data_IF_582297967033
#
_entry.id   IF_582297967033
#
_cell.length_a   1.000
_cell.length_b   1.000
_cell.length_c   1.000
_cell.angle_alpha   90.00
_cell.angle_beta   90.00
_cell.angle_gamma   90.00
#
_symmetry.space_group_name_H-M   'P 1'
#
loop_
_entity.id
_entity.type
_entity.pdbx_description
1 polymer ?
#
# COMPACT_ATOMS: atom_id res chain seq x y z
N UNK A 1 -36.51 -44.59 -23.93
CA UNK A 1 -35.10 -44.66 -23.52
C UNK A 1 -34.44 -44.81 -24.33
N UNK A 2 -33.91 -42.65 -24.25
CA UNK A 2 -33.31 -41.93 -23.27
C UNK A 2 -34.05 -41.05 -23.86
N UNK A 3 -34.42 -39.94 -22.62
CA UNK A 3 -34.59 -38.11 -22.88
C UNK A 3 -33.21 -38.03 -22.23
N UNK A 4 -32.92 -37.52 -23.13
CA UNK A 4 -31.68 -36.47 -22.85
C UNK A 4 -31.73 -34.76 -22.37
N UNK A 5 -31.74 -34.22 -21.34
CA UNK A 5 -32.40 -32.87 -21.15
C UNK A 5 -31.90 -31.87 -21.92
N UNK A 6 -32.00 -31.70 -23.00
CA UNK A 6 -31.03 -30.54 -23.75
C UNK A 6 -31.12 -28.88 -22.97
N UNK A 7 -31.72 -29.17 -21.68
CA UNK A 7 -31.79 -27.93 -21.07
C UNK A 7 -30.41 -28.19 -19.76
N UNK A 8 -29.75 -28.90 -19.94
CA UNK A 8 -29.02 -29.42 -19.14
C UNK A 8 -27.63 -28.60 -18.75
N UNK A 9 -27.08 -28.46 -20.34
CA UNK A 9 -25.85 -27.83 -20.92
C UNK A 9 -25.76 -27.15 -20.48
N UNK A 10 -26.60 -25.77 -20.96
CA UNK A 10 -26.55 -24.57 -21.09
C UNK A 10 -26.20 -23.32 -19.48
N UNK A 11 -26.96 -24.18 -18.59
CA UNK A 11 -26.91 -23.76 -16.72
C UNK A 11 -25.45 -23.74 -16.61
N UNK A 12 -24.58 -24.93 -16.91
CA UNK A 12 -22.77 -24.41 -16.67
C UNK A 12 -21.88 -24.05 -17.00
N UNK A 13 -22.60 -22.83 -18.01
CA UNK A 13 -21.52 -21.82 -18.38
C UNK A 13 -21.68 -20.39 -17.96
N UNK A 14 -22.60 -20.24 -16.85
CA UNK A 14 -22.63 -18.84 -16.12
C UNK A 14 -22.19 -18.97 -14.97
N UNK A 15 -21.25 -19.42 -14.63
CA UNK A 15 -20.76 -19.16 -13.42
C UNK A 15 -18.99 -19.30 -13.33
N UNK A 16 -18.54 -18.41 -14.12
CA UNK A 16 -17.29 -17.90 -13.88
C UNK A 16 -17.23 -16.43 -14.46
N UNK A 17 -18.47 -15.68 -13.21
CA UNK A 17 -17.18 -14.25 -12.95
C UNK A 17 -16.21 -14.66 -12.38
N UNK A 18 -15.33 -14.37 -12.89
CA UNK A 18 -14.02 -13.74 -12.54
C UNK A 18 -14.19 -12.54 -11.03
N UNK A 19 -14.27 -13.40 -10.05
CA UNK A 19 -13.87 -11.82 -9.18
C UNK A 19 -12.45 -11.64 -9.21
N UNK A 20 -12.52 -11.03 -9.60
CA UNK A 20 -10.86 -10.08 -9.97
C UNK A 20 -10.98 -9.47 -8.32
N UNK A 21 -9.91 -9.70 -7.56
CA UNK A 21 -10.25 -9.09 -6.42
C UNK A 21 -8.84 -7.65 -6.86
N UNK A 22 -9.40 -6.50 -6.55
CA UNK A 22 -8.28 -4.81 -7.49
C UNK A 22 -7.72 -4.87 -6.41
N UNK A 23 -5.98 -5.43 -6.92
CA UNK A 23 -5.08 -4.77 -5.94
C UNK A 23 -5.46 -2.95 -5.21
N UNK A 24 -5.32 -2.44 -4.22
CA UNK A 24 -5.73 -1.11 -3.77
C UNK A 24 -4.86 -0.89 -2.75
N UNK A 25 -4.09 0.19 -2.89
CA UNK A 25 -3.18 0.46 -1.94
C UNK A 25 -4.37 2.07 -1.28
N UNK A 26 -4.76 3.05 -0.29
CA UNK A 26 -5.20 3.63 0.38
C UNK A 26 -4.29 4.02 1.27
N UNK A 27 -4.40 5.47 1.79
CA UNK A 27 -3.22 6.31 2.64
C UNK A 27 -4.33 7.30 3.19
N UNK A 28 -3.94 7.70 4.48
CA UNK A 28 -5.13 8.65 5.12
C UNK A 28 -3.69 9.18 6.56
N UNK A 29 -3.79 10.91 6.73
CA UNK A 29 -5.21 11.74 5.86
C UNK A 29 -4.28 11.92 4.61
N UNK A 30 -5.07 12.39 3.67
CA UNK A 30 -4.58 12.92 2.51
C UNK A 30 -3.37 14.07 2.49
N UNK A 31 -4.03 14.93 3.99
CA UNK A 31 -2.92 15.69 4.33
C UNK A 31 -3.69 16.42 6.04
N UNK A 32 -2.50 16.42 6.49
CA UNK A 32 -1.81 16.60 7.49
C UNK A 32 -1.46 17.83 7.91
N UNK A 33 -1.89 18.62 8.87
CA UNK A 33 -1.15 20.02 9.52
C UNK A 33 -0.74 19.54 10.61
N UNK A 34 0.57 19.84 11.45
CA UNK A 34 1.15 19.57 12.54
C UNK A 34 1.61 20.58 12.68
N UNK A 35 2.04 20.68 14.22
CA UNK A 35 3.03 21.74 15.09
C UNK A 35 4.27 21.45 14.98
N UNK A 36 5.52 22.09 14.75
CA UNK A 36 7.07 21.82 14.82
C UNK A 36 7.09 21.39 15.82
N UNK A 37 7.73 20.01 16.51
CA UNK A 37 7.96 19.21 18.02
C UNK A 37 7.10 18.35 17.84
N UNK A 38 5.57 18.36 17.54
CA UNK A 38 4.67 17.49 17.43
C UNK A 38 5.01 15.98 16.52
N UNK A 39 4.37 15.04 16.72
CA UNK A 39 4.61 14.23 16.06
C UNK A 39 3.28 13.72 14.96
N UNK A 40 3.67 13.12 14.19
CA UNK A 40 2.98 13.03 12.77
C UNK A 40 3.25 11.60 12.18
N UNK A 41 1.47 10.97 12.24
CA UNK A 41 1.36 10.04 11.50
C UNK A 41 0.49 9.89 10.75
N UNK A 42 0.98 8.86 9.63
CA UNK A 42 0.52 8.26 8.41
C UNK A 42 0.19 6.89 8.26
N UNK A 43 -0.69 7.36 7.35
CA UNK A 43 -1.12 5.25 7.59
C UNK A 43 -1.27 4.84 5.72
N UNK A 44 -0.84 3.76 5.49
CA UNK A 44 -1.40 2.88 4.09
C UNK A 44 -1.58 1.50 4.28
N UNK A 45 -3.08 1.89 3.97
CA UNK A 45 -3.55 0.28 4.47
C UNK A 45 -3.45 -0.22 2.53
N UNK A 46 -3.56 -1.57 2.20
CA UNK A 46 -2.95 -2.48 1.31
C UNK A 46 -4.14 -3.52 1.11
N UNK A 47 -4.61 -3.55 -0.06
CA UNK A 47 -5.27 -4.71 -0.37
C UNK A 47 -4.45 -5.47 -1.69
N UNK A 48 -3.67 -6.34 -1.63
CA UNK A 48 -2.99 -6.94 -2.81
C UNK A 48 -2.98 -8.69 -2.40
N UNK A 49 -3.18 -9.21 -3.54
CA UNK A 49 -2.97 -10.45 -3.71
C UNK A 49 -1.79 -11.30 -3.27
N UNK A 50 -0.82 -10.72 -3.69
CA UNK A 50 0.94 -11.49 -3.37
C UNK A 50 2.02 -10.38 -2.87
N UNK A 51 1.62 -10.11 -1.63
CA UNK A 51 2.03 -9.06 -0.82
C UNK A 51 3.82 -9.68 -0.79
N UNK A 52 4.80 -8.77 -0.83
CA UNK A 52 6.27 -9.04 -0.75
C UNK A 52 6.81 -7.84 0.10
N UNK A 53 6.52 -6.69 -0.15
CA UNK A 53 6.75 -5.68 0.55
C UNK A 53 5.97 -4.59 0.30
N UNK A 54 6.18 -3.63 1.57
CA UNK A 54 5.75 -2.34 1.98
C UNK A 54 7.04 -1.26 1.90
N UNK A 55 6.80 -0.24 0.72
CA UNK A 55 7.90 1.17 0.95
C UNK A 55 7.28 1.80 0.89
N UNK A 56 8.12 2.85 1.92
CA UNK A 56 7.57 4.05 2.18
C UNK A 56 8.91 5.24 1.22
N UNK A 57 7.76 6.12 0.99
CA UNK A 57 8.58 7.44 0.19
C UNK A 57 8.76 9.00 0.81
N UNK A 58 9.49 9.54 0.59
CA UNK A 58 9.55 11.49 0.82
C UNK A 58 9.78 11.92 -0.48
N UNK A 59 7.99 12.50 -1.24
CA UNK A 59 8.94 13.43 -1.87
C UNK A 59 9.85 14.57 -1.95
N UNK A 60 10.97 14.75 -2.50
CA UNK A 60 11.67 15.88 -2.52
C UNK A 60 11.68 16.68 -3.72
N UNK A 61 11.29 18.08 -3.94
CA UNK A 61 11.66 18.71 -5.24
C UNK A 61 11.21 17.64 -6.05
N UNK A 62 11.90 16.87 -7.22
CA UNK A 62 11.51 16.59 -8.46
C UNK A 62 11.67 14.86 -8.14
N UNK A 63 12.11 14.13 -7.34
CA UNK A 63 12.60 12.84 -7.11
C UNK A 63 11.83 12.16 -5.71
N UNK A 64 11.52 11.00 -5.86
CA UNK A 64 11.13 10.34 -4.71
C UNK A 64 12.54 9.68 -3.27
N UNK A 65 12.91 10.01 -2.31
CA UNK A 65 13.54 9.79 -1.20
C UNK A 65 13.22 8.53 -0.79
N UNK A 66 13.49 7.32 -1.08
CA UNK A 66 13.32 6.49 0.11
C UNK A 66 13.70 6.21 1.42
N UNK A 67 12.18 5.88 2.30
CA UNK A 67 12.29 5.67 3.97
C UNK A 67 12.64 4.25 4.48
N UNK A 68 11.60 3.87 3.59
CA UNK A 68 11.84 2.03 4.38
C UNK A 68 11.36 1.12 3.73
N UNK A 69 11.94 0.11 3.48
CA UNK A 69 11.33 -1.18 3.06
C UNK A 69 10.50 -2.23 4.45
N UNK A 70 9.24 -2.14 4.16
CA UNK A 70 8.93 -3.09 5.52
C UNK A 70 8.57 -4.70 4.89
N UNK A 71 9.03 -5.89 5.45
CA UNK A 71 8.65 -6.94 4.59
C UNK A 71 7.87 -8.07 5.84
N UNK A 72 7.73 -9.32 5.30
CA UNK A 72 7.58 -10.33 6.48
C UNK A 72 8.36 -10.45 7.58
N UNK A 73 9.67 -10.45 7.35
CA UNK A 73 10.26 -10.77 8.53
C UNK A 73 10.93 -9.44 8.88
N UNK A 74 11.13 -8.27 8.27
CA UNK A 74 11.27 -6.77 9.13
C UNK A 74 9.34 -6.27 8.88
N UNK A 75 9.17 -5.98 10.05
CA UNK A 75 7.68 -5.53 10.33
C UNK A 75 8.08 -4.00 10.92
N UNK A 76 9.04 -4.11 11.40
CA UNK A 76 9.16 -2.69 11.91
C UNK A 76 10.73 -2.13 11.76
N UNK A 77 10.80 -0.83 11.41
CA UNK A 77 12.27 -0.16 10.76
C UNK A 77 12.13 1.22 11.51
N UNK A 78 13.80 1.69 12.05
CA UNK A 78 13.47 3.61 12.45
C UNK A 78 14.68 3.91 11.72
N UNK A 79 14.79 4.65 11.48
CA UNK A 79 15.94 5.74 11.39
C UNK A 79 15.66 7.31 11.93
N UNK A 80 16.47 7.57 12.97
CA UNK A 80 16.46 8.90 13.67
C UNK A 80 14.83 8.74 14.34
N UNK A 81 14.36 10.23 13.72
CA UNK A 81 13.00 10.24 14.21
C UNK A 81 12.00 9.83 13.29
N UNK A 82 11.97 9.06 12.33
CA UNK A 82 11.50 8.10 11.36
C UNK A 82 11.23 6.93 12.06
N UNK A 83 10.03 6.36 12.16
CA UNK A 83 9.73 5.02 12.62
C UNK A 83 8.49 4.51 11.55
N UNK A 84 8.18 3.16 10.99
CA UNK A 84 7.66 2.72 10.55
C UNK A 84 7.54 1.13 10.36
N UNK A 85 5.96 1.20 10.79
CA UNK A 85 5.25 -0.84 11.26
C UNK A 85 4.36 -1.46 10.04
N UNK A 86 4.55 -2.51 10.37
CA UNK A 86 3.60 -3.63 8.79
C UNK A 86 2.84 -4.03 10.20
N UNK A 87 1.42 -3.75 10.04
CA UNK A 87 0.56 -4.53 10.62
C UNK A 87 -0.24 -5.55 9.57
N UNK A 88 0.20 -7.02 9.48
CA UNK A 88 -0.02 -7.65 8.08
C UNK A 88 -1.66 -8.04 8.31
N UNK A 89 -1.92 -8.44 9.91
CA UNK A 89 -3.60 -8.36 10.17
C UNK A 89 -4.41 -7.66 9.72
N UNK A 90 -4.17 -6.43 10.26
CA UNK A 90 -4.05 -5.19 9.56
C UNK A 90 -4.93 -5.13 8.10
N UNK A 91 -3.87 -5.32 7.17
CA UNK A 91 -3.21 -4.95 5.82
C UNK A 91 -3.04 -3.33 6.15
N UNK A 92 -2.12 -2.85 7.00
CA UNK A 92 -1.96 -1.43 7.33
C UNK A 92 -0.48 -1.20 7.67
N UNK A 93 -0.11 -0.51 7.23
CA UNK A 93 1.80 0.27 7.27
C UNK A 93 1.56 1.57 8.13
N UNK A 94 2.28 1.75 9.35
CA UNK A 94 2.09 3.12 9.65
C UNK A 94 3.32 4.05 9.72
N UNK A 95 3.68 4.93 9.08
CA UNK A 95 5.08 6.06 9.13
C UNK A 95 4.45 6.86 10.31
N UNK A 96 5.71 7.06 11.15
CA UNK A 96 5.37 7.89 12.76
C UNK A 96 6.89 8.98 12.33
N UNK A 97 6.60 10.25 12.66
CA UNK A 97 7.79 11.25 12.47
C UNK A 97 7.56 12.14 13.89
N UNK A 98 8.78 11.37 14.98
CA UNK A 98 8.10 12.18 16.17
C UNK A 98 9.41 13.62 15.96
N UNK A 99 9.12 14.77 17.36
CA UNK A 99 9.50 15.73 16.66
C UNK A 99 9.82 16.10 15.36
N UNK A 100 8.74 16.34 14.63
CA UNK A 100 8.61 17.04 13.05
C UNK A 100 9.38 18.15 13.26
N UNK A 101 9.95 18.35 12.36
CA UNK A 101 10.50 19.80 11.96
C UNK A 101 10.62 20.60 10.70
N UNK A 102 10.43 21.76 10.44
CA UNK A 102 9.94 22.47 8.76
C UNK A 102 10.45 21.68 7.58
N UNK A 103 11.48 20.83 7.87
CA UNK A 103 12.12 20.19 6.93
C UNK A 103 11.17 18.70 6.22
N UNK A 104 10.72 18.51 7.54
CA UNK A 104 9.61 17.01 7.16
C UNK A 104 8.68 17.40 6.36
N UNK A 105 8.25 19.34 5.92
CA UNK A 105 7.02 19.25 5.24
C UNK A 105 7.32 18.74 4.12
N UNK A 106 6.21 17.99 3.24
CA UNK A 106 6.69 17.37 1.94
C UNK A 106 5.32 16.59 1.88
N UNK A 107 5.45 16.12 0.47
CA UNK A 107 4.55 14.69 0.25
C UNK A 107 4.79 13.69 0.57
N UNK A 108 4.89 12.55 1.42
CA UNK A 108 4.76 11.02 1.60
C UNK A 108 3.51 10.17 1.07
N UNK A 109 4.29 9.18 0.26
CA UNK A 109 3.61 7.72 -0.19
C UNK A 109 4.28 6.73 -0.01
N UNK A 110 3.37 5.68 0.15
CA UNK A 110 3.46 4.31 0.44
C UNK A 110 3.84 3.39 -1.00
N UNK A 111 3.79 2.59 -1.17
CA UNK A 111 4.04 1.46 -2.78
C UNK A 111 3.93 -0.10 -1.78
N UNK A 112 3.51 -0.76 -2.45
CA UNK A 112 2.96 -2.23 -1.97
C UNK A 112 3.91 -2.64 -3.71
N UNK A 113 4.90 -3.60 -3.56
CA UNK A 113 5.95 -4.65 -4.47
C UNK A 113 4.96 -5.93 -4.03
N UNK A 114 4.29 -6.58 -4.89
CA UNK A 114 3.90 -7.82 -5.07
C UNK A 114 4.76 -9.22 -5.72
N UNK A 115 4.68 -10.53 -5.25
CA UNK A 115 5.94 -11.38 -5.47
C UNK A 115 5.49 -11.87 -7.24
N UNK A 116 4.26 -12.34 -7.55
CA UNK A 116 3.67 -12.32 -8.45
C UNK A 116 4.24 -11.73 -9.94
N UNK A 117 5.24 -11.57 -10.23
CA UNK A 117 5.82 -10.90 -11.49
C UNK A 117 5.53 -12.10 -12.50
N UNK A 118 4.48 -12.28 -13.24
CA UNK A 118 4.25 -12.54 -14.44
C UNK A 118 5.68 -12.53 -15.56
N UNK A 119 6.39 -13.39 -15.69
CA UNK A 119 7.99 -13.73 -16.64
C UNK A 119 7.78 -11.68 -17.19
N UNK A 120 8.94 -11.13 -16.96
CA UNK A 120 8.56 -9.70 -17.42
C UNK A 120 8.47 -8.28 -16.51
N UNK A 121 7.47 -8.60 -15.72
CA UNK A 121 7.08 -7.18 -14.92
C UNK A 121 7.06 -7.17 -13.50
N UNK A 122 7.59 -7.17 -12.53
CA UNK A 122 7.18 -7.01 -11.57
C UNK A 122 6.50 -4.94 -11.24
N UNK A 123 5.00 -5.23 -10.79
CA UNK A 123 4.58 -4.40 -10.91
C UNK A 123 4.41 -3.53 -9.26
N UNK A 124 5.30 -2.38 -9.00
CA UNK A 124 5.11 -1.72 -8.24
C UNK A 124 3.56 -1.06 -8.35
N UNK A 125 2.81 -0.61 -6.95
CA UNK A 125 1.27 -0.28 -6.69
C UNK A 125 1.41 1.01 -6.14
N UNK A 126 2.34 2.12 -6.44
CA UNK A 126 1.96 3.52 -5.52
C UNK A 126 0.52 4.26 -5.49
N UNK A 127 0.43 4.25 -4.36
CA UNK A 127 -0.64 4.94 -4.06
C UNK A 127 -0.86 6.21 -5.04
N UNK A 128 -2.49 5.96 -5.47
CA UNK A 128 -2.75 7.10 -6.60
C UNK A 128 -2.82 8.81 -6.03
N UNK A 129 -2.84 8.58 -4.64
CA UNK A 129 -3.14 9.88 -4.18
C UNK A 129 -1.76 9.99 -2.60
N UNK A 130 -1.09 10.82 -2.85
CA UNK A 130 -0.16 11.09 -2.14
C UNK A 130 -0.58 12.13 -0.97
N UNK A 131 0.14 11.68 -0.04
CA UNK A 131 -0.64 12.78 1.33
C UNK A 131 0.63 13.88 1.76
N UNK A 132 -0.16 14.85 1.55
CA UNK A 132 1.17 16.16 2.50
C UNK A 132 1.02 16.57 3.62
N UNK A 133 1.93 16.36 4.03
CA UNK A 133 2.87 16.60 5.73
C UNK A 133 2.67 18.05 5.02
N UNK A 134 2.62 18.89 6.11
CA UNK A 134 1.91 20.29 6.51
C UNK A 134 2.84 21.21 7.91
N UNK A 135 3.62 21.54 7.67
CA UNK A 135 4.41 21.98 9.19
C UNK A 135 3.59 23.47 9.09
#
# INVERSE_FOLDING_TARGET
MEKYPQASLVILWLQLSSVSSEDKVVQSPPSLAVQEGDSATLTCNYEVSYFQSLQWYKQEKNAPIFLFTLTSSGIEKKSGRLSSILDKKELLSTLNITATKTEDSAIYFCAVEEAQCSSGTCSLYPNATADALQL
#
